data_IF_149951394373
#
_entry.id   IF_149951394373
#
_cell.length_a   1.000
_cell.length_b   1.000
_cell.length_c   1.000
_cell.angle_alpha   90.00
_cell.angle_beta   90.00
_cell.angle_gamma   90.00
#
_symmetry.space_group_name_H-M   'P 1'
#
loop_
_entity.id
_entity.type
_entity.pdbx_description
1 polymer ?
#
# COMPACT_ATOMS: atom_id res chain seq x y z
N UNK A 1 2.66 -9.56 9.24
CA UNK A 1 2.36 -9.73 11.00
C UNK A 1 1.51 -10.57 10.97
N UNK A 2 0.95 -11.41 12.51
CA UNK A 2 -0.05 -12.57 12.65
C UNK A 2 -1.07 -11.31 13.37
N UNK A 3 -2.17 -11.23 13.49
CA UNK A 3 -3.38 -10.78 13.96
C UNK A 3 -3.67 -10.10 15.63
N UNK A 4 -2.74 -11.57 16.12
CA UNK A 4 -2.84 -11.28 17.59
C UNK A 4 -1.51 -10.21 18.40
N UNK A 5 -0.07 -9.85 16.73
CA UNK A 5 0.68 -9.04 17.02
C UNK A 5 0.50 -7.63 16.55
N UNK A 6 -0.86 -7.36 15.92
CA UNK A 6 -1.23 -5.67 15.69
C UNK A 6 -2.16 -5.90 16.60
N UNK A 7 -3.02 -5.93 17.41
CA UNK A 7 -3.88 -6.33 18.35
C UNK A 7 -2.61 -5.44 19.60
N UNK A 8 -1.63 -6.47 20.11
CA UNK A 8 -0.77 -6.02 21.15
C UNK A 8 -0.12 -4.64 20.45
N UNK A 9 0.00 -4.35 19.14
CA UNK A 9 1.34 -2.58 19.25
C UNK A 9 0.08 -1.84 19.10
N UNK A 10 -1.15 -2.22 18.78
CA UNK A 10 -1.75 -1.18 18.61
C UNK A 10 -2.18 -0.86 20.16
N UNK A 11 -2.31 -2.20 21.41
CA UNK A 11 -2.58 -1.69 22.59
C UNK A 11 -1.67 -1.02 23.63
N UNK A 12 -0.26 -1.17 22.95
CA UNK A 12 0.88 -0.24 23.15
C UNK A 12 0.93 1.17 22.64
N UNK A 13 0.24 1.49 21.45
CA UNK A 13 0.27 2.98 20.83
C UNK A 13 -0.96 3.28 21.81
N UNK A 14 -1.80 2.68 22.01
CA UNK A 14 -3.15 3.43 23.11
C UNK A 14 -2.66 3.79 24.57
N UNK A 15 -1.80 3.05 25.01
CA UNK A 15 -0.81 3.45 26.16
C UNK A 15 -0.20 4.40 26.10
N UNK A 16 0.69 4.20 25.09
CA UNK A 16 1.68 5.65 24.82
C UNK A 16 0.57 6.93 24.66
N UNK A 17 -0.53 7.04 24.05
CA UNK A 17 -1.42 7.81 23.77
C UNK A 17 -1.62 8.66 24.93
N UNK A 18 -1.82 7.82 25.69
CA UNK A 18 -2.45 7.88 27.14
C UNK A 18 -1.15 8.51 28.33
N UNK A 19 -0.42 8.23 27.93
CA UNK A 19 0.98 8.57 28.95
C UNK A 19 1.57 10.04 28.47
N UNK A 20 1.81 10.09 27.24
CA UNK A 20 2.48 11.21 26.12
C UNK A 20 1.48 11.63 24.76
N UNK A 21 0.29 12.28 25.25
CA UNK A 21 -0.32 11.93 23.90
C UNK A 21 0.31 13.23 22.73
N UNK A 22 0.04 12.79 21.40
CA UNK A 22 0.51 13.42 20.36
C UNK A 22 -0.71 14.06 19.64
N UNK A 23 -0.81 14.76 19.12
CA UNK A 23 -1.84 15.08 18.11
C UNK A 23 -1.75 14.66 16.92
N UNK A 24 -0.45 14.18 16.22
CA UNK A 24 -0.51 13.42 14.78
C UNK A 24 1.03 12.63 15.24
N UNK A 25 0.54 11.44 16.27
CA UNK A 25 1.70 10.70 16.09
C UNK A 25 2.08 9.88 14.92
N UNK A 26 1.01 9.43 14.00
CA UNK A 26 1.59 8.70 12.92
C UNK A 26 2.00 7.68 13.01
N UNK A 27 2.16 6.74 14.26
CA UNK A 27 2.24 5.57 13.90
C UNK A 27 2.13 4.31 13.32
N UNK A 28 2.72 4.18 12.65
CA UNK A 28 3.17 2.82 11.33
C UNK A 28 3.39 1.63 11.83
N UNK A 29 2.23 0.46 11.01
CA UNK A 29 2.24 -0.86 11.68
C UNK A 29 2.77 -1.77 9.82
N UNK A 30 3.63 -2.20 9.86
CA UNK A 30 4.09 -2.99 9.17
C UNK A 30 3.72 -4.35 8.67
N UNK A 31 3.66 -4.39 7.31
CA UNK A 31 3.23 -5.81 6.77
C UNK A 31 1.69 -5.52 6.95
N UNK A 32 1.13 -5.49 7.87
CA UNK A 32 -0.48 -5.05 8.25
C UNK A 32 -1.07 -6.70 7.97
N UNK A 33 -0.50 -7.60 8.12
CA UNK A 33 -0.95 -9.07 6.56
C UNK A 33 -2.32 -9.69 7.18
N UNK A 34 -2.67 -9.50 8.44
CA UNK A 34 -4.37 -10.14 8.49
C UNK A 34 -4.80 -9.30 9.62
N UNK A 35 -5.93 -8.19 9.00
CA UNK A 35 -6.61 -7.38 10.00
C UNK A 35 -8.26 -7.98 10.46
N UNK A 36 -9.10 -7.37 11.09
CA UNK A 36 -10.23 -7.44 11.71
C UNK A 36 -10.89 -6.19 11.49
N UNK A 37 -11.86 -6.13 11.21
CA UNK A 37 -12.57 -5.03 11.42
C UNK A 37 -12.75 -3.90 12.68
N UNK A 38 -12.74 -4.93 13.72
CA UNK A 38 -12.06 -4.23 15.14
C UNK A 38 -10.42 -3.49 15.09
N UNK A 39 -9.87 -4.24 14.52
CA UNK A 39 -8.30 -3.74 14.29
C UNK A 39 -8.28 -2.33 13.60
N UNK A 40 -9.10 -2.50 12.61
CA UNK A 40 -9.53 -1.42 11.72
C UNK A 40 -9.91 -0.13 12.51
N UNK A 41 -10.80 -0.72 12.95
CA UNK A 41 -11.19 0.51 14.03
C UNK A 41 -10.52 1.21 14.58
N UNK A 42 -9.69 0.36 15.38
CA UNK A 42 -8.78 0.86 16.95
C UNK A 42 -7.74 1.67 15.63
N UNK A 43 -6.85 1.30 14.88
CA UNK A 43 -5.69 1.82 13.70
C UNK A 43 -6.52 3.22 13.47
N UNK A 44 -7.91 3.24 13.28
CA UNK A 44 -8.51 4.57 12.69
C UNK A 44 -8.65 5.44 13.46
N UNK A 45 -9.01 5.13 14.87
CA UNK A 45 -8.96 5.79 16.25
C UNK A 45 -7.74 6.43 17.03
N UNK A 46 -6.56 5.66 16.40
CA UNK A 46 -5.40 6.00 16.83
C UNK A 46 -4.70 6.77 16.19
N UNK A 47 -5.10 7.18 14.71
CA UNK A 47 -4.26 7.62 13.60
C UNK A 47 -3.13 6.96 12.79
N UNK A 48 -3.05 5.46 13.09
CA UNK A 48 -2.09 4.45 12.82
C UNK A 48 -2.45 4.35 11.35
N UNK A 49 -1.16 4.40 11.01
CA UNK A 49 -1.04 4.00 9.39
C UNK A 49 -0.44 2.99 9.36
N UNK A 50 -1.40 2.07 8.44
CA UNK A 50 -1.32 0.31 8.41
C UNK A 50 -0.57 0.21 7.30
N UNK A 51 0.64 -0.19 6.54
CA UNK A 51 1.38 -0.55 5.71
C UNK A 51 1.75 -1.67 5.07
N UNK A 52 0.45 -2.04 4.56
CA UNK A 52 0.42 -2.96 3.45
C UNK A 52 1.78 -3.88 2.98
N UNK A 53 1.58 -5.22 2.78
CA UNK A 53 3.23 -5.74 2.06
C UNK A 53 1.82 -6.40 0.79
N UNK A 54 1.24 -5.74 -0.09
CA UNK A 54 0.28 -5.75 -1.05
C UNK A 54 0.56 -6.59 -1.96
N UNK A 55 2.10 -6.37 -2.41
CA UNK A 55 2.49 -7.18 -3.21
C UNK A 55 2.69 -8.87 -3.39
N UNK A 56 2.75 -9.25 -2.24
CA UNK A 56 2.82 -10.55 -1.90
C UNK A 56 1.85 -11.36 -2.19
N UNK A 57 0.70 -10.96 -2.31
CA UNK A 57 -0.48 -11.38 -3.34
C UNK A 57 0.12 -12.25 -4.66
N UNK A 58 0.39 -11.02 -5.41
CA UNK A 58 1.09 -11.75 -6.60
C UNK A 58 2.34 -12.67 -6.85
N UNK A 59 3.46 -11.85 -5.89
CA UNK A 59 4.57 -12.51 -6.13
C UNK A 59 4.98 -14.08 -5.22
N UNK A 60 4.03 -14.01 -4.70
CA UNK A 60 3.88 -15.43 -3.01
C UNK A 60 2.46 -16.13 -3.81
N UNK A 61 2.23 -15.87 -4.81
CA UNK A 61 0.61 -16.25 -5.14
C UNK A 61 0.43 -17.87 -4.89
N UNK A 62 1.80 -18.25 -4.78
CA UNK A 62 1.89 -19.72 -4.95
C UNK A 62 1.41 -20.84 -3.38
N UNK A 63 1.72 -19.86 -2.40
CA UNK A 63 1.20 -20.27 -1.14
C UNK A 63 0.37 -19.64 -0.79
N UNK A 64 -0.81 -18.77 -1.08
CA UNK A 64 -1.99 -18.64 -0.79
C UNK A 64 -2.81 -18.93 -0.44
N UNK A 65 -3.39 -20.18 -1.40
CA UNK A 65 -3.80 -21.65 -0.88
C UNK A 65 -3.74 -22.29 0.35
N UNK A 66 -3.22 -21.98 1.32
CA UNK A 66 -2.45 -22.28 2.62
C UNK A 66 -3.43 -21.45 3.57
N UNK A 67 -4.01 -20.24 3.36
CA UNK A 67 -4.75 -19.44 4.50
C UNK A 67 -6.27 -19.80 4.39
N UNK A 68 -6.79 -20.42 3.55
CA UNK A 68 -7.57 -20.55 3.31
C UNK A 68 -8.60 -19.07 3.13
N UNK A 69 -10.07 -19.39 2.07
CA UNK A 69 -10.49 -18.47 2.06
C UNK A 69 -11.34 -17.31 2.96
N UNK A 70 -11.31 -17.46 4.02
CA UNK A 70 -12.09 -16.96 5.34
C UNK A 70 -10.94 -15.95 5.47
N UNK A 71 -9.68 -16.19 5.51
CA UNK A 71 -8.32 -15.39 5.95
C UNK A 71 -8.32 -14.64 4.58
N UNK A 72 -8.29 -14.61 3.96
CA UNK A 72 -7.62 -14.16 2.39
C UNK A 72 -8.78 -12.92 2.21
N UNK A 73 -10.11 -12.88 2.39
CA UNK A 73 -11.31 -11.73 2.93
C UNK A 73 -10.76 -10.66 3.42
N UNK A 74 -9.49 -10.89 4.63
CA UNK A 74 -9.14 -9.67 5.63
C UNK A 74 -7.44 -9.85 5.84
N UNK A 75 -6.92 -10.32 4.33
CA UNK A 75 -5.23 -10.57 4.20
C UNK A 75 -4.75 -9.60 3.00
N UNK A 76 -3.99 -8.51 4.04
CA UNK A 76 -3.69 -7.30 2.91
C UNK A 76 -4.64 -6.58 2.92
N UNK A 77 -5.66 -6.34 3.20
CA UNK A 77 -7.41 -5.65 3.28
C UNK A 77 -6.80 -4.32 2.81
N UNK A 78 -6.51 -3.85 1.30
CA UNK A 78 -6.68 -2.61 1.34
C UNK A 78 -7.44 -1.75 0.99
N UNK A 79 -8.63 -2.48 0.05
CA UNK A 79 -10.27 -1.84 0.17
C UNK A 79 -10.68 -1.85 1.56
N UNK A 80 -10.70 -2.52 2.38
CA UNK A 80 -11.50 -2.44 3.79
C UNK A 80 -10.42 -1.07 5.05
N UNK A 81 -9.21 -1.01 4.53
CA UNK A 81 -8.12 0.07 5.26
C UNK A 81 -9.00 1.69 4.57
N UNK A 82 -9.29 1.61 3.62
CA UNK A 82 -9.16 2.84 2.48
C UNK A 82 -10.56 3.28 2.90
N UNK A 83 -12.02 1.87 2.61
CA UNK A 83 -12.96 2.38 2.98
C UNK A 83 -13.28 3.08 4.93
N UNK A 84 -12.16 2.39 5.38
CA UNK A 84 -12.11 2.91 6.92
C UNK A 84 -11.47 4.80 6.75
N UNK A 85 -11.26 4.96 6.08
CA UNK A 85 -10.65 6.34 5.83
C UNK A 85 -8.87 6.66 6.24
N UNK A 86 -8.46 5.41 6.24
CA UNK A 86 -7.40 5.12 6.36
C UNK A 86 -6.28 5.63 5.56
N UNK A 87 -4.90 6.24 5.17
CA UNK A 87 -3.87 6.25 4.28
C UNK A 87 -3.16 4.77 4.02
N UNK A 88 -3.27 3.75 3.38
CA UNK A 88 -2.73 2.71 3.84
C UNK A 88 -1.36 3.28 2.60
N UNK A 89 0.13 3.41 2.75
CA UNK A 89 1.09 2.70 1.35
C UNK A 89 1.03 2.05 1.34
N UNK A 90 1.59 1.77 0.50
CA UNK A 90 2.04 0.39 -0.08
C UNK A 90 3.81 0.02 -0.17
N UNK A 91 3.60 -1.34 0.09
CA UNK A 91 5.51 -1.65 0.54
C UNK A 91 5.62 -2.85 -0.72
N UNK A 92 6.98 -2.64 -0.98
CA UNK A 92 7.07 -4.59 -1.49
C UNK A 92 7.79 -5.41 -0.54
N UNK A 93 8.08 -4.59 0.67
CA UNK A 93 8.85 -5.32 1.38
C UNK A 93 10.39 -6.19 0.92
N UNK A 94 11.09 -5.40 0.15
CA UNK A 94 12.50 -5.26 -0.23
C UNK A 94 13.75 -5.76 0.15
N UNK A 95 14.27 -6.76 0.59
CA UNK A 95 14.04 -7.70 -0.98
C UNK A 95 12.99 -9.17 -0.92
N UNK A 96 12.44 -8.98 0.18
CA UNK A 96 11.34 -10.23 0.49
C UNK A 96 10.69 -10.04 -1.05
N UNK A 97 10.34 -9.05 -1.96
CA UNK A 97 9.83 -9.23 -3.48
C UNK A 97 10.54 -8.00 -4.02
N UNK A 98 10.94 -7.88 -4.98
CA UNK A 98 11.22 -7.36 -6.11
C UNK A 98 10.74 -5.78 -6.08
N UNK A 99 11.42 -4.92 -5.93
CA UNK A 99 10.93 -3.36 -6.10
C UNK A 99 10.53 -2.76 -7.01
N UNK A 100 9.31 -3.20 -7.52
CA UNK A 100 8.99 -2.96 -9.32
C UNK A 100 7.55 -2.40 -8.93
N UNK A 101 7.06 -1.08 -9.13
CA UNK A 101 6.13 -0.27 -8.70
C UNK A 101 4.51 -0.54 -9.52
N UNK A 102 5.20 -1.39 -10.47
CA UNK A 102 3.96 -1.62 -11.57
C UNK A 102 3.29 -2.72 -11.18
N UNK A 103 4.30 -3.99 -10.78
CA UNK A 103 4.04 -4.74 -9.93
C UNK A 103 3.15 -5.05 -8.65
N UNK A 104 3.22 -3.89 -7.59
CA UNK A 104 2.41 -3.95 -6.91
C UNK A 104 1.25 -3.20 -6.98
N UNK A 105 1.24 -2.27 -8.20
CA UNK A 105 -0.08 -1.84 -8.31
C UNK A 105 -0.98 -2.86 -9.14
N UNK A 106 -0.70 -3.49 -10.60
CA UNK A 106 -1.44 -4.40 -10.79
C UNK A 106 -2.14 -6.03 -9.62
N UNK A 107 -1.00 -6.24 -8.56
CA UNK A 107 -1.62 -6.91 -7.70
C UNK A 107 -2.50 -6.26 -6.73
N UNK A 108 -3.07 -5.14 -6.32
CA UNK A 108 -3.76 -4.61 -5.84
C UNK A 108 -5.08 -4.30 -6.54
N UNK A 109 -4.52 -4.15 -7.84
CA UNK A 109 -6.09 -3.96 -8.48
C UNK A 109 -6.74 -5.03 -9.39
N UNK A 110 -6.13 -6.22 -9.04
CA UNK A 110 -6.20 -7.46 -9.52
C UNK A 110 -6.19 -8.62 -8.83
N UNK A 111 -5.77 -8.44 -7.31
CA UNK A 111 -5.56 -9.80 -6.59
C UNK A 111 -4.97 -11.06 -7.47
N UNK A 112 -4.30 -10.97 -8.45
CA UNK A 112 -4.18 -12.08 -8.93
C UNK A 112 -3.41 -12.27 -9.30
N UNK A 113 -2.46 -13.79 -9.01
CA UNK A 113 -0.96 -14.19 -9.23
C UNK A 113 -0.34 -14.66 -10.71
N UNK A 114 0.64 -14.95 -11.19
CA UNK A 114 1.21 -14.89 -12.10
C UNK A 114 0.74 -16.30 -12.96
N UNK A 115 0.02 -16.96 -12.14
CA UNK A 115 -0.90 -18.57 -12.74
C UNK A 115 -2.18 -18.26 -13.06
N UNK A 116 -3.04 -17.01 -12.50
CA UNK A 116 -4.01 -17.01 -13.02
C UNK A 116 -5.24 -16.63 -11.73
N UNK A 117 -4.59 -16.99 -10.52
CA UNK A 117 -5.75 -17.56 -9.49
C UNK A 117 -5.80 -15.99 -8.60
N UNK A 118 -6.81 -15.99 -8.50
CA UNK A 118 -7.48 -14.36 -7.71
C UNK A 118 -7.63 -15.13 -6.28
N UNK A 119 -6.89 -14.28 -5.32
CA UNK A 119 -6.86 -14.15 -3.89
C UNK A 119 -7.67 -13.01 -2.96
N UNK A 120 -8.85 -13.40 -2.52
CA UNK A 120 -9.43 -12.43 -1.76
C UNK A 120 -10.01 -10.92 -2.87
N UNK A 121 -10.18 -11.17 -3.36
CA UNK A 121 -10.79 -10.22 -4.94
C UNK A 121 -11.74 -9.29 -4.21
N UNK A 122 -12.63 -9.03 -3.01
CA UNK A 122 -13.15 -8.14 -2.03
C UNK A 122 -12.30 -6.99 -1.58
N UNK A 123 -11.18 -7.33 -2.04
CA UNK A 123 -9.76 -6.31 -1.50
C UNK A 123 -9.76 -5.23 -2.65
N UNK A 124 -9.67 -5.45 -3.85
CA UNK A 124 -9.26 -4.75 -4.78
C UNK A 124 -9.63 -3.57 -4.72
N UNK A 125 -8.74 -2.53 -5.29
CA UNK A 125 -8.91 -1.38 -4.85
C UNK A 125 -8.78 -0.82 -6.87
N UNK A 126 -9.10 0.66 -6.84
CA UNK A 126 -8.87 1.22 -8.21
C UNK A 126 -7.56 1.54 -8.67
N UNK A 127 -7.12 1.85 -9.76
CA UNK A 127 -5.72 2.04 -10.24
C UNK A 127 -5.65 3.49 -9.35
N UNK A 128 -6.71 4.00 -9.47
CA UNK A 128 -6.40 5.60 -8.79
C UNK A 128 -5.87 6.03 -7.55
N UNK A 129 -6.59 4.49 -6.81
CA UNK A 129 -6.52 4.47 -5.51
C UNK A 129 -5.30 3.69 -5.30
N UNK A 130 -4.73 3.25 -5.70
CA UNK A 130 -3.29 1.87 -5.96
C UNK A 130 -2.12 3.32 -6.04
N UNK A 131 -2.19 4.08 -7.12
CA UNK A 131 -1.10 5.20 -7.33
C UNK A 131 -1.18 5.96 -6.33
N UNK A 132 -2.34 6.28 -5.61
CA UNK A 132 -2.66 7.32 -4.68
C UNK A 132 -2.03 6.39 -3.25
N UNK A 133 -2.09 5.34 -2.79
CA UNK A 133 -1.40 4.43 -2.13
C UNK A 133 0.18 4.32 -2.21
N UNK A 134 0.97 4.63 -3.35
CA UNK A 134 2.21 4.44 -3.74
C UNK A 134 3.02 5.59 -3.89
N UNK A 135 2.12 6.70 -3.84
CA UNK A 135 2.65 8.17 -4.02
C UNK A 135 2.25 9.09 -2.45
N UNK A 136 1.12 10.03 -2.59
CA UNK A 136 0.74 10.61 -1.45
C UNK A 136 0.41 9.87 -0.01
N UNK A 137 0.06 8.94 -0.23
CA UNK A 137 0.22 8.08 0.95
C UNK A 137 1.47 7.65 1.98
N UNK A 138 2.27 7.49 0.57
CA UNK A 138 3.76 7.04 0.86
C UNK A 138 4.17 8.85 1.68
N UNK A 139 4.28 9.29 1.01
CA UNK A 139 4.44 11.09 1.34
C UNK A 139 3.94 11.22 2.80
N UNK A 140 2.79 10.82 2.95
CA UNK A 140 1.98 11.31 4.65
C UNK A 140 2.49 10.55 5.28
N UNK A 141 3.08 9.01 5.05
CA UNK A 141 3.17 8.30 6.56
C UNK A 141 5.21 8.47 6.61
N UNK A 142 5.41 9.55 5.91
CA UNK A 142 6.96 10.52 6.03
C UNK A 142 6.70 11.54 6.47
N UNK A 143 5.52 12.12 6.81
CA UNK A 143 5.53 13.70 7.15
C UNK A 143 6.15 14.66 5.75
N UNK A 144 5.99 14.09 4.74
CA UNK A 144 6.16 14.58 3.59
C UNK A 144 5.40 15.23 2.96
N UNK A 145 4.05 15.16 2.63
CA UNK A 145 2.96 15.17 2.38
C UNK A 145 2.84 16.96 1.31
N UNK A 146 3.54 17.51 1.85
CA UNK A 146 3.18 18.94 1.97
C UNK A 146 4.73 19.38 0.44
N UNK A 147 5.73 18.49 0.47
CA UNK A 147 6.32 18.70 -0.38
C UNK A 147 6.83 17.79 -1.55
N UNK A 148 6.14 16.50 -1.14
CA UNK A 148 5.91 15.58 -2.32
C UNK A 148 4.63 14.90 -2.80
N UNK A 149 4.53 13.25 -3.25
CA UNK A 149 3.82 12.38 -3.60
C UNK A 149 2.51 13.19 -4.62
N UNK A 150 2.46 14.12 -5.33
CA UNK A 150 1.75 14.64 -5.99
C UNK A 150 2.35 15.57 -6.49
N UNK A 151 1.86 15.96 -7.64
CA UNK A 151 1.83 16.94 -8.79
C UNK A 151 1.10 18.18 -8.39
N UNK A 152 1.61 19.04 -7.58
CA UNK A 152 1.25 20.23 -7.48
C UNK A 152 2.66 21.84 -7.19
N UNK A 153 2.11 22.69 -7.66
CA UNK A 153 3.28 23.96 -7.45
C UNK A 153 3.28 24.12 -6.10
N UNK A 154 5.16 24.13 -5.75
CA UNK A 154 5.73 23.97 -4.52
C UNK A 154 6.12 23.35 -4.07
N UNK A 155 5.84 21.36 -5.12
CA UNK A 155 6.27 20.67 -4.34
C UNK A 155 7.63 20.19 -5.77
N UNK A 156 8.23 19.39 -4.80
CA UNK A 156 9.45 19.01 -5.54
C UNK A 156 8.86 18.29 -7.34
N UNK A 157 9.92 18.42 -7.84
CA UNK A 157 9.54 17.40 -9.26
C UNK A 157 9.94 16.08 -9.25
N UNK A 158 9.74 15.62 -7.94
CA UNK A 158 9.57 14.03 -8.41
C UNK A 158 8.58 13.23 -9.11
N UNK A 159 9.28 12.24 -10.57
CA UNK A 159 7.59 12.84 -11.24
C UNK A 159 8.81 11.30 -12.02
N UNK A 160 7.71 10.05 -12.58
CA UNK A 160 7.81 9.35 -13.34
C UNK A 160 7.32 9.15 -14.72
N UNK A 161 7.62 9.50 -15.84
CA UNK A 161 7.01 8.69 -17.42
C UNK A 161 6.67 7.90 -17.45
N UNK A 162 5.61 7.14 -17.51
CA UNK A 162 4.87 5.86 -18.15
C UNK A 162 4.72 5.94 -19.43
N UNK A 163 5.13 4.79 -20.32
CA UNK A 163 5.17 4.33 -21.43
C UNK A 163 3.27 4.55 -21.94
N UNK A 164 2.74 4.00 -20.90
CA UNK A 164 1.00 4.17 -21.14
C UNK A 164 0.50 4.41 -19.91
N UNK A 165 -0.94 5.18 -19.77
CA UNK A 165 -1.52 5.31 -18.81
C UNK A 165 -2.34 4.42 -17.85
N UNK A 166 -1.93 3.95 -16.76
CA UNK A 166 -2.23 2.91 -16.14
C UNK A 166 -3.62 2.57 -16.08
N UNK A 167 -4.35 4.68 -16.09
CA UNK A 167 -5.74 4.00 -16.07
C UNK A 167 -6.88 3.65 -17.01
N UNK A 168 -5.96 3.67 -18.42
CA UNK A 168 -6.74 3.29 -19.58
C UNK A 168 -6.16 1.99 -20.18
N UNK A 169 -5.45 1.26 -19.33
CA UNK A 169 -5.25 -0.30 -19.85
C UNK A 169 -6.11 -1.50 -19.32
N UNK A 170 -5.75 -2.75 -19.93
CA UNK A 170 -6.20 -3.84 -18.85
C UNK A 170 -5.46 -3.77 -17.65
N UNK A 171 -6.17 -3.94 -16.50
CA UNK A 171 -5.42 -4.26 -15.58
C UNK A 171 -4.28 -5.31 -15.16
N UNK A 172 -4.92 -6.85 -15.95
CA UNK A 172 -3.60 -7.95 -15.86
C UNK A 172 -2.38 -7.27 -16.74
N UNK A 173 -2.60 -6.06 -17.52
CA UNK A 173 -1.39 -5.73 -18.42
C UNK A 173 -0.41 -4.43 -17.50
N UNK A 174 -0.70 -4.00 -15.71
CA UNK A 174 -0.10 -3.20 -15.63
C UNK A 174 1.12 -3.24 -15.26
N UNK A 175 1.45 -5.06 -15.05
CA UNK A 175 2.58 -4.77 -14.52
C UNK A 175 3.74 -4.42 -16.07
N UNK A 176 3.48 -4.51 -17.26
CA UNK A 176 3.78 -4.66 -18.19
C UNK A 176 4.49 -3.28 -18.91
N UNK A 177 3.55 -2.21 -17.91
CA UNK A 177 3.87 -0.93 -18.27
C UNK A 177 5.30 -0.25 -18.03
N UNK A 178 6.33 0.07 -19.11
CA UNK A 178 7.51 0.30 -19.16
C UNK A 178 7.64 2.02 -18.36
N UNK A 179 8.92 1.94 -17.47
CA UNK A 179 9.50 3.38 -17.12
C UNK A 179 10.09 3.95 -18.00
N UNK A 180 9.80 5.30 -18.22
CA UNK A 180 10.29 5.95 -20.09
C UNK A 180 11.48 6.35 -19.09
N UNK A 181 10.88 7.13 -18.33
CA UNK A 181 11.66 8.64 -17.42
C UNK A 181 11.33 8.80 -16.28
N UNK A 182 12.42 9.00 -15.33
CA UNK A 182 12.31 9.16 -13.91
C UNK A 182 12.92 10.22 -13.36
N UNK A 183 12.35 11.35 -12.56
CA UNK A 183 12.85 12.67 -12.26
C UNK A 183 13.07 12.48 -11.09
N UNK A 184 14.04 13.39 -10.15
CA UNK A 184 13.84 13.28 -8.80
C UNK A 184 14.53 15.04 -8.39
N UNK A 185 13.76 15.55 -7.95
CA UNK A 185 14.18 16.93 -7.87
C UNK A 185 14.35 18.01 -8.58
N UNK A 186 13.59 17.83 -10.01
CA UNK A 186 13.81 18.28 -10.85
C UNK A 186 14.99 17.80 -11.95
N UNK A 187 15.57 16.68 -11.95
CA UNK A 187 16.36 16.20 -12.77
C UNK A 187 16.48 14.86 -13.48
N UNK A 188 16.59 14.83 -14.25
CA UNK A 188 16.24 13.36 -14.85
C UNK A 188 17.72 12.68 -14.15
N UNK A 189 17.44 11.26 -13.86
CA UNK A 189 18.35 10.37 -13.00
C UNK A 189 17.51 8.93 -14.21
N UNK A 190 17.03 8.87 -14.90
CA UNK A 190 16.72 7.74 -15.66
C UNK A 190 15.95 8.12 -16.94
N UNK A 191 16.21 7.32 -17.78
CA UNK A 191 15.91 7.70 -19.16
C UNK A 191 15.80 6.35 -20.50
N UNK A 192 15.10 5.84 -20.46
CA UNK A 192 15.16 4.81 -21.40
C UNK A 192 15.12 4.30 -22.60
#
# INVERSE_FOLDING_TARGET
>A
MAMWRIDEVLSVYEHLQTEIPRRDPRFRIEHCTLVTPSLVERMRALGVIPVPFSCYVYFHGDVMHFYGDERLRSMFAMRSLLDAGLRPPDSSDYTASPCEPTMWLQSQVTRTDPRGHTWGANQRITVEEAIRCGTLHGAYASYEENIKGSIEPGKLADLVVLAKDPTRVESATLITIAVERTMVGGRWVFEA
#
